data_IF_936728817161
#
_entry.id   IF_936728817161
#
_cell.length_a   1.000
_cell.length_b   1.000
_cell.length_c   1.000
_cell.angle_alpha   90.00
_cell.angle_beta   90.00
_cell.angle_gamma   90.00
#
_symmetry.space_group_name_H-M   'P 1'
#
loop_
_entity.id
_entity.type
_entity.pdbx_description
1 polymer ?
#
# COMPACT_ATOMS: atom_id res chain seq x y z
N UNK A 1 26.44 -27.59 -38.56
CA UNK A 1 25.66 -27.66 -37.12
C UNK A 1 24.70 -26.05 -37.13
N UNK A 2 23.67 -27.31 -37.94
CA UNK A 2 22.21 -26.72 -38.09
C UNK A 2 21.46 -26.71 -36.43
N UNK A 3 21.41 -25.87 -36.09
CA UNK A 3 20.52 -25.93 -34.68
C UNK A 3 19.20 -24.36 -34.47
N UNK A 4 18.29 -25.54 -35.11
CA UNK A 4 17.17 -24.36 -35.00
C UNK A 4 17.06 -22.94 -34.99
N UNK A 5 16.44 -22.45 -35.84
CA UNK A 5 16.05 -20.78 -35.87
C UNK A 5 14.17 -21.49 -36.16
N UNK A 6 13.79 -22.19 -35.23
CA UNK A 6 12.40 -22.33 -35.17
C UNK A 6 12.02 -22.19 -33.99
N UNK A 7 11.20 -21.20 -33.88
CA UNK A 7 9.76 -20.89 -33.24
C UNK A 7 9.76 -19.13 -33.40
N UNK A 8 9.75 -18.24 -34.40
CA UNK A 8 8.99 -17.31 -34.03
C UNK A 8 7.27 -17.50 -33.78
N UNK A 9 6.53 -17.77 -32.89
CA UNK A 9 4.94 -17.57 -32.63
C UNK A 9 4.52 -16.61 -33.71
N UNK A 10 4.43 -17.55 -34.95
CA UNK A 10 3.26 -17.51 -36.08
C UNK A 10 1.89 -17.78 -36.15
N UNK A 11 1.41 -16.57 -35.62
CA UNK A 11 -0.02 -15.91 -35.37
C UNK A 11 0.20 -14.43 -35.73
N UNK A 12 0.30 -14.15 -36.70
CA UNK A 12 0.21 -12.41 -36.48
C UNK A 12 -1.21 -11.93 -36.93
N UNK A 13 -1.63 -10.88 -36.11
CA UNK A 13 -2.63 -10.61 -36.60
C UNK A 13 -2.26 -9.57 -38.26
N UNK A 14 -2.89 -10.33 -38.98
CA UNK A 14 -2.24 -10.69 -40.04
C UNK A 14 -1.60 -9.34 -41.34
N UNK A 15 -2.18 -8.37 -40.51
CA UNK A 15 -2.34 -7.27 -41.69
C UNK A 15 -2.06 -5.77 -41.30
N UNK A 16 -1.40 -5.58 -39.81
CA UNK A 16 -0.57 -4.65 -39.45
C UNK A 16 0.89 -4.50 -39.80
N UNK A 17 0.62 -3.43 -40.40
CA UNK A 17 1.95 -2.92 -41.02
C UNK A 17 2.95 -2.68 -39.97
N UNK A 18 4.54 -3.32 -39.87
CA UNK A 18 4.84 -3.08 -39.38
C UNK A 18 5.41 -1.17 -38.75
N UNK A 19 5.43 -0.97 -37.40
CA UNK A 19 6.18 0.80 -37.77
C UNK A 19 8.03 0.62 -37.72
N UNK A 20 8.38 1.30 -38.46
CA UNK A 20 10.07 1.22 -38.38
C UNK A 20 10.14 2.83 -37.95
N UNK A 21 11.50 3.17 -37.49
CA UNK A 21 11.77 4.29 -37.74
C UNK A 21 13.62 4.01 -37.56
N UNK A 22 13.94 4.94 -38.29
CA UNK A 22 16.15 5.63 -38.11
C UNK A 22 16.27 6.30 -38.28
N UNK A 23 16.80 7.00 -37.14
CA UNK A 23 17.27 8.05 -37.18
C UNK A 23 18.59 8.38 -36.22
N UNK A 24 19.03 9.24 -36.21
CA UNK A 24 20.02 9.79 -35.41
C UNK A 24 19.94 11.29 -34.85
N UNK A 25 20.39 11.51 -33.56
CA UNK A 25 20.61 12.75 -32.55
C UNK A 25 21.00 12.45 -31.53
N UNK A 26 22.50 13.59 -31.84
CA UNK A 26 23.29 13.51 -30.28
C UNK A 26 24.16 12.76 -31.29
N UNK A 27 24.56 12.21 -32.33
CA UNK A 27 25.51 10.76 -32.70
C UNK A 27 25.44 9.82 -31.91
N UNK A 28 23.83 9.34 -31.33
CA UNK A 28 23.41 8.27 -31.12
C UNK A 28 22.15 7.60 -32.70
N UNK A 29 22.76 6.69 -33.06
CA UNK A 29 22.01 6.58 -33.91
C UNK A 29 20.38 5.52 -33.03
N UNK A 30 19.67 5.25 -33.72
CA UNK A 30 18.33 4.75 -33.52
C UNK A 30 17.74 4.14 -34.63
N UNK A 31 17.54 2.88 -34.39
CA UNK A 31 16.55 2.15 -35.41
C UNK A 31 15.80 1.45 -34.49
N UNK A 32 14.67 1.58 -34.84
CA UNK A 32 13.12 0.65 -34.27
C UNK A 32 12.68 -0.03 -35.01
N UNK A 33 12.46 -0.98 -35.06
CA UNK A 33 11.11 -1.86 -35.65
C UNK A 33 9.97 -2.62 -34.51
N UNK A 34 8.65 -2.35 -34.06
CA UNK A 34 8.16 -2.85 -33.76
C UNK A 34 6.29 -3.45 -34.51
N UNK A 35 5.65 -4.44 -33.92
CA UNK A 35 4.40 -4.73 -34.46
C UNK A 35 3.60 -5.35 -33.23
N UNK A 36 1.99 -5.89 -33.23
CA UNK A 36 1.65 -6.46 -32.02
C UNK A 36 1.07 -7.56 -32.90
N UNK A 37 1.19 -8.59 -32.07
CA UNK A 37 0.61 -9.62 -32.10
C UNK A 37 0.03 -10.50 -31.07
N UNK A 38 -0.91 -11.83 -31.44
CA UNK A 38 -1.82 -12.41 -30.82
C UNK A 38 -1.59 -12.51 -29.60
N UNK A 39 -0.34 -12.80 -28.78
CA UNK A 39 0.51 -13.06 -28.02
C UNK A 39 -0.06 -11.98 -26.41
N UNK A 40 0.56 -12.37 -25.42
CA UNK A 40 0.11 -11.94 -24.36
C UNK A 40 1.70 -11.51 -23.92
N UNK A 41 2.36 -12.14 -24.56
CA UNK A 41 3.66 -11.87 -23.60
C UNK A 41 4.26 -10.65 -24.99
N UNK A 42 5.35 -9.51 -23.97
CA UNK A 42 6.23 -8.40 -24.79
C UNK A 42 7.30 -9.39 -25.21
N UNK A 43 7.74 -9.10 -26.42
CA UNK A 43 9.49 -9.90 -27.04
C UNK A 43 9.86 -8.45 -27.33
N UNK A 44 11.18 -8.21 -26.46
CA UNK A 44 12.08 -7.41 -27.29
C UNK A 44 13.36 -7.77 -27.34
N UNK A 45 13.95 -7.75 -28.71
CA UNK A 45 14.93 -7.91 -29.03
C UNK A 45 15.98 -6.37 -29.22
N UNK A 46 17.22 -6.33 -28.16
CA UNK A 46 17.83 -5.05 -28.33
C UNK A 46 19.00 -4.93 -28.38
N UNK A 47 19.74 -4.21 -29.19
CA UNK A 47 21.50 -4.64 -29.61
C UNK A 47 22.05 -3.01 -29.58
N UNK A 48 23.33 -2.69 -29.10
CA UNK A 48 23.98 -1.69 -29.27
C UNK A 48 25.44 -1.93 -29.77
N UNK A 49 24.99 -1.08 -30.70
CA UNK A 49 26.42 -1.48 -31.54
C UNK A 49 26.77 -2.84 -32.23
N UNK A 50 25.87 -3.57 -32.85
CA UNK A 50 25.16 -5.12 -33.11
C UNK A 50 25.47 -5.78 -31.32
N UNK A 51 25.68 -5.46 -30.64
CA UNK A 51 25.74 -6.38 -29.62
C UNK A 51 24.29 -6.86 -28.78
N UNK A 52 24.45 -7.59 -28.57
CA UNK A 52 22.81 -7.75 -28.02
C UNK A 52 22.80 -7.71 -26.33
N UNK A 53 21.96 -6.81 -26.10
CA UNK A 53 21.83 -6.62 -24.53
C UNK A 53 20.57 -7.06 -24.01
N UNK A 54 20.85 -8.21 -23.84
CA UNK A 54 19.67 -9.94 -23.35
C UNK A 54 18.67 -9.33 -22.15
N UNK A 55 18.96 -8.59 -21.46
CA UNK A 55 18.50 -7.63 -20.52
C UNK A 55 18.16 -6.13 -20.38
N UNK A 56 18.67 -5.65 -21.82
CA UNK A 56 18.03 -4.81 -22.15
C UNK A 56 18.68 -3.46 -21.71
N UNK A 57 18.14 -2.41 -21.02
CA UNK A 57 18.60 -1.25 -20.80
C UNK A 57 18.08 -0.03 -21.01
N UNK A 58 18.59 1.32 -21.06
CA UNK A 58 17.64 2.35 -21.54
C UNK A 58 17.68 2.94 -22.38
N UNK A 59 18.28 2.25 -23.66
CA UNK A 59 17.79 2.05 -25.14
C UNK A 59 15.92 1.57 -24.86
N UNK A 60 15.96 0.13 -24.61
CA UNK A 60 14.39 -0.10 -24.39
C UNK A 60 13.71 0.83 -23.10
N UNK A 61 14.32 1.12 -22.23
CA UNK A 61 13.37 2.31 -21.70
C UNK A 61 12.67 3.21 -22.40
N UNK A 62 13.84 3.66 -22.82
CA UNK A 62 12.80 4.86 -24.18
C UNK A 62 12.05 4.55 -24.56
N UNK A 63 12.13 3.01 -25.63
CA UNK A 63 11.04 3.12 -26.40
C UNK A 63 9.65 2.65 -25.79
N UNK A 64 9.99 2.21 -24.27
CA UNK A 64 8.49 1.54 -23.38
C UNK A 64 8.03 2.63 -23.26
N UNK A 65 8.58 3.63 -22.62
CA UNK A 65 8.17 5.34 -22.05
C UNK A 65 8.05 5.87 -23.52
N UNK A 66 8.01 5.99 -24.43
CA UNK A 66 7.57 6.68 -25.87
C UNK A 66 6.68 5.60 -26.17
N UNK A 67 5.95 4.52 -26.40
CA UNK A 67 5.21 3.78 -26.76
C UNK A 67 3.70 3.83 -25.74
N UNK A 68 4.26 4.19 -24.60
CA UNK A 68 3.15 3.98 -23.74
C UNK A 68 2.92 5.67 -23.77
N UNK A 69 3.42 6.89 -23.63
CA UNK A 69 3.07 7.84 -23.98
C UNK A 69 2.32 7.90 -25.27
N UNK A 70 2.92 8.07 -26.27
CA UNK A 70 2.43 7.98 -27.73
C UNK A 70 0.89 7.32 -27.95
N UNK A 71 0.93 6.53 -27.48
CA UNK A 71 -0.41 5.94 -27.58
C UNK A 71 -1.81 6.35 -26.57
N UNK A 72 -1.51 6.50 -25.51
CA UNK A 72 -2.64 7.20 -24.39
C UNK A 72 -2.50 8.98 -25.16
N UNK A 73 -1.53 9.55 -25.75
CA UNK A 73 -1.68 10.59 -26.10
C UNK A 73 -2.55 10.87 -27.39
N UNK A 74 -2.18 10.04 -28.63
CA UNK A 74 -3.01 9.44 -29.85
C UNK A 74 -4.72 9.03 -29.91
N UNK A 75 -4.21 7.80 -29.11
CA UNK A 75 -5.53 7.14 -28.74
C UNK A 75 -6.29 8.42 -27.88
N UNK A 76 -6.15 9.37 -27.03
CA UNK A 76 -7.02 10.70 -26.48
C UNK A 76 -7.25 11.49 -27.40
N UNK A 77 -6.40 11.52 -28.67
CA UNK A 77 -6.98 13.09 -28.99
C UNK A 77 -7.87 12.55 -30.24
N UNK A 78 -7.66 11.33 -31.22
CA UNK A 78 -8.75 10.76 -32.21
C UNK A 78 -9.73 9.88 -31.64
N UNK A 79 -10.27 10.26 -30.16
CA UNK A 79 -11.39 9.79 -29.44
C UNK A 79 -11.68 8.51 -29.09
N UNK A 80 -10.58 7.34 -29.23
CA UNK A 80 -10.97 6.20 -29.19
C UNK A 80 -10.65 5.86 -27.71
N UNK A 81 -9.98 6.76 -26.86
CA UNK A 81 -10.20 6.70 -25.30
C UNK A 81 -10.94 7.60 -24.97
N UNK A 82 -11.80 7.17 -23.75
CA UNK A 82 -12.72 7.77 -23.34
C UNK A 82 -12.34 8.14 -21.70
N UNK A 83 -12.76 9.23 -21.41
CA UNK A 83 -12.78 9.82 -19.94
C UNK A 83 -12.58 8.01 -18.92
N UNK A 84 -13.63 7.42 -18.97
CA UNK A 84 -14.42 6.40 -18.40
C UNK A 84 -12.93 5.32 -18.70
N UNK A 85 -12.59 4.95 -19.60
CA UNK A 85 -11.23 4.17 -19.86
C UNK A 85 -10.40 4.61 -18.86
N UNK A 86 -9.97 5.82 -18.62
CA UNK A 86 -8.89 6.11 -17.99
C UNK A 86 -7.62 5.73 -18.84
N UNK A 87 -6.64 6.06 -18.04
CA UNK A 87 -5.16 5.57 -18.52
C UNK A 87 -4.46 4.21 -18.63
N UNK A 88 -4.05 4.45 -20.00
CA UNK A 88 -3.91 2.81 -20.02
C UNK A 88 -2.39 2.39 -19.55
N UNK A 89 -2.29 1.66 -18.91
CA UNK A 89 -0.78 1.52 -18.22
C UNK A 89 0.19 0.76 -19.20
N UNK A 90 1.29 1.02 -18.99
CA UNK A 90 2.31 0.47 -19.60
C UNK A 90 2.70 -1.07 -20.12
N UNK A 91 1.88 -1.96 -19.27
CA UNK A 91 1.73 -3.44 -19.09
C UNK A 91 0.87 -3.30 -20.16
N UNK A 92 -0.22 -3.01 -20.12
CA UNK A 92 -1.53 -3.33 -21.25
C UNK A 92 -0.89 -3.21 -22.79
N UNK A 93 -0.26 -2.29 -22.31
CA UNK A 93 0.07 -1.64 -24.17
C UNK A 93 1.08 -2.29 -24.71
N UNK A 94 1.92 -2.74 -23.75
CA UNK A 94 2.91 -3.76 -24.20
C UNK A 94 2.39 -5.13 -24.75
N UNK A 95 1.90 -5.83 -23.99
CA UNK A 95 1.02 -6.82 -24.22
C UNK A 95 1.24 -7.41 -25.47
N UNK A 96 1.88 -8.12 -26.17
CA UNK A 96 1.74 -8.62 -27.55
C UNK A 96 2.56 -8.21 -28.24
N UNK A 97 3.36 -7.24 -28.25
CA UNK A 97 4.59 -6.36 -28.67
C UNK A 97 5.63 -7.13 -29.13
N UNK A 98 6.12 -7.34 -30.40
CA UNK A 98 7.27 -7.72 -30.87
C UNK A 98 8.29 -6.83 -31.39
N UNK A 99 9.36 -6.14 -30.75
CA UNK A 99 9.98 -5.57 -31.18
C UNK A 99 11.55 -5.53 -31.39
N UNK A 100 12.30 -4.98 -32.38
CA UNK A 100 13.86 -4.75 -32.61
C UNK A 100 14.14 -3.40 -32.21
N UNK A 101 14.99 -3.59 -30.52
CA UNK A 101 15.19 -1.50 -30.84
C UNK A 101 16.79 -1.88 -30.64
N UNK A 102 17.47 -1.11 -31.30
CA UNK A 102 19.00 -1.12 -31.86
C UNK A 102 19.60 0.69 -31.81
N UNK A 103 20.34 0.59 -31.28
CA UNK A 103 21.15 1.40 -31.27
C UNK A 103 23.02 1.07 -31.68
N UNK A 104 23.46 2.57 -32.17
CA UNK A 104 24.77 3.43 -32.34
C UNK A 104 25.17 4.01 -31.49
N UNK A 105 25.91 3.75 -30.34
CA UNK A 105 26.58 4.66 -29.59
C UNK A 105 27.74 5.07 -29.48
N UNK A 106 28.67 6.03 -29.64
CA UNK A 106 30.18 6.26 -29.66
C UNK A 106 30.88 5.93 -28.27
N UNK A 107 30.28 5.53 -27.33
CA UNK A 107 31.01 5.26 -26.10
C UNK A 107 29.71 4.44 -24.77
N UNK A 108 29.83 3.16 -25.61
CA UNK A 108 28.80 2.39 -24.97
C UNK A 108 28.96 2.14 -23.32
N UNK A 109 28.40 2.83 -22.06
CA UNK A 109 28.50 1.98 -21.39
C UNK A 109 27.84 0.68 -20.53
N UNK A 110 28.01 -0.86 -20.40
CA UNK A 110 27.48 -1.43 -19.91
C UNK A 110 27.77 -1.65 -18.36
N UNK A 111 26.24 -2.41 -18.06
CA UNK A 111 26.33 -2.58 -16.65
C UNK A 111 26.98 -4.83 -17.04
N UNK A 112 27.82 -4.50 -16.03
CA UNK A 112 28.53 -6.00 -16.03
C UNK A 112 29.85 -6.26 -17.70
N UNK A 113 30.04 -6.96 -17.48
CA UNK A 113 31.33 -7.87 -18.58
C UNK A 113 31.05 -8.70 -19.12
N UNK A 114 29.61 -8.51 -19.23
CA UNK A 114 28.69 -9.58 -20.22
C UNK A 114 28.31 -8.19 -20.95
N UNK A 115 28.23 -7.17 -21.25
CA UNK A 115 27.84 -6.22 -21.99
C UNK A 115 25.87 -6.52 -22.34
N UNK A 116 25.75 -7.08 -21.38
CA UNK A 116 23.93 -7.61 -20.80
C UNK A 116 22.99 -6.33 -21.26
N UNK A 117 23.54 -5.59 -20.41
CA UNK A 117 22.38 -4.21 -20.11
C UNK A 117 23.79 -2.76 -20.76
N UNK A 118 22.29 -1.95 -20.95
CA UNK A 118 23.17 -0.56 -21.29
C UNK A 118 22.85 0.39 -19.95
N UNK A 119 23.47 0.93 -19.62
CA UNK A 119 23.74 1.82 -18.81
C UNK A 119 23.55 3.59 -19.26
N UNK A 120 23.98 4.01 -20.39
CA UNK A 120 23.92 4.91 -20.72
C UNK A 120 22.71 5.73 -20.34
N UNK A 121 22.43 7.14 -19.71
CA UNK A 121 21.10 7.58 -19.35
C UNK A 121 20.97 8.70 -20.35
N UNK A 122 21.55 8.84 -20.89
CA UNK A 122 21.22 10.30 -21.81
C UNK A 122 20.54 9.44 -23.08
N UNK A 123 21.16 8.41 -23.51
CA UNK A 123 20.24 7.23 -24.79
C UNK A 123 18.18 7.13 -23.87
N UNK A 124 18.46 6.88 -23.00
CA UNK A 124 16.75 6.59 -23.10
C UNK A 124 15.80 8.09 -22.99
N UNK A 125 16.45 9.63 -23.28
CA UNK A 125 15.74 10.76 -23.75
C UNK A 125 15.90 10.50 -25.20
N UNK A 126 17.08 10.47 -25.99
CA UNK A 126 16.79 10.15 -27.32
C UNK A 126 16.03 9.30 -27.57
N UNK A 127 16.23 7.94 -27.23
CA UNK A 127 15.13 7.33 -28.08
C UNK A 127 13.70 7.25 -27.67
N UNK A 128 13.26 8.10 -27.07
CA UNK A 128 12.22 8.18 -26.19
C UNK A 128 11.44 9.53 -27.47
N UNK A 129 12.71 10.46 -27.86
CA UNK A 129 12.15 11.64 -28.58
C UNK A 129 11.87 11.12 -29.94
N UNK A 130 13.36 10.51 -30.35
CA UNK A 130 12.62 9.85 -32.16
C UNK A 130 12.00 9.29 -32.34
N UNK A 131 11.46 8.19 -31.41
CA UNK A 131 10.67 7.28 -30.68
C UNK A 131 9.01 7.91 -30.93
N UNK A 132 9.00 9.05 -30.07
CA UNK A 132 7.58 9.38 -30.28
C UNK A 132 7.10 10.12 -31.03
N UNK A 133 8.36 10.81 -31.54
CA UNK A 133 7.78 12.14 -32.89
C UNK A 133 7.39 11.09 -33.92
N UNK A 134 8.18 10.00 -34.32
CA UNK A 134 7.98 9.06 -35.27
C UNK A 134 6.75 8.35 -35.39
N UNK A 135 6.34 7.71 -34.11
CA UNK A 135 5.27 6.75 -33.95
C UNK A 135 4.02 7.75 -33.87
N UNK A 136 4.42 9.24 -33.38
CA UNK A 136 2.84 10.01 -33.28
C UNK A 136 2.33 10.14 -34.92
N UNK A 137 3.74 10.43 -35.92
CA UNK A 137 2.98 10.90 -37.05
C UNK A 137 2.73 9.45 -37.80
N UNK A 138 2.82 8.31 -37.67
CA UNK A 138 2.86 6.80 -37.80
C UNK A 138 1.36 6.55 -37.92
N UNK A 139 0.67 6.82 -36.55
CA UNK A 139 -0.58 6.56 -35.99
C UNK A 139 -1.29 7.78 -36.43
N UNK A 140 -1.07 8.51 -36.41
CA UNK A 140 -1.83 10.12 -37.10
C UNK A 140 -2.12 9.31 -38.64
N UNK A 141 -1.05 8.84 -39.60
CA UNK A 141 -1.49 8.84 -41.14
C UNK A 141 -2.10 7.02 -41.03
N UNK A 142 -2.36 6.32 -40.05
CA UNK A 142 -2.53 5.06 -40.09
C UNK A 142 -3.93 4.85 -39.50
N UNK A 143 -5.17 5.52 -39.48
CA UNK A 143 -6.24 5.74 -38.09
C UNK A 143 -6.25 4.20 -37.67
N UNK A 144 -6.57 3.38 -38.93
CA UNK A 144 -7.40 2.24 -39.44
C UNK A 144 -6.60 1.03 -38.29
N UNK A 145 -5.10 1.45 -38.47
CA UNK A 145 -4.23 1.05 -37.70
C UNK A 145 -4.30 1.05 -36.04
N UNK A 146 -4.35 2.74 -35.63
CA UNK A 146 -4.54 3.11 -34.13
C UNK A 146 -5.61 2.80 -33.39
N UNK A 147 -6.76 2.29 -34.29
CA UNK A 147 -8.09 1.72 -33.94
C UNK A 147 -7.81 0.26 -33.60
N UNK A 148 -7.40 -0.51 -34.36
CA UNK A 148 -6.66 -2.08 -33.83
C UNK A 148 -5.83 -2.25 -32.90
N UNK A 149 -4.65 -1.03 -33.21
CA UNK A 149 -4.00 -1.29 -31.64
C UNK A 149 -4.99 -0.69 -30.31
N UNK A 150 -5.48 0.53 -30.41
CA UNK A 150 -5.85 0.78 -29.33
C UNK A 150 -7.76 -0.15 -28.57
N UNK A 151 -7.92 -1.26 -29.58
CA UNK A 151 -8.44 -1.77 -29.37
C UNK A 151 -8.55 -3.38 -28.98
N UNK A 152 -7.09 -3.12 -28.93
CA UNK A 152 -6.32 -4.65 -28.50
C UNK A 152 -6.12 -4.48 -27.10
N UNK A 153 -5.45 -3.08 -26.82
CA UNK A 153 -4.90 -2.76 -25.24
C UNK A 153 -5.96 -2.54 -24.52
N UNK A 154 -7.37 -1.80 -24.74
CA UNK A 154 -8.00 -2.09 -24.37
C UNK A 154 -8.93 -3.66 -23.83
N UNK A 155 -8.61 -4.48 -24.65
CA UNK A 155 -9.29 -5.83 -24.30
C UNK A 155 -8.30 -6.41 -23.10
N UNK A 156 -7.01 -5.97 -23.14
CA UNK A 156 -5.89 -6.77 -22.98
C UNK A 156 -6.25 -5.60 -21.22
N UNK A 157 -6.57 -4.75 -20.96
CA UNK A 157 -6.85 -3.65 -19.60
C UNK A 157 -7.94 -4.45 -19.06
N UNK A 158 -9.28 -4.37 -19.96
CA UNK A 158 -10.41 -5.48 -19.37
C UNK A 158 -10.19 -6.75 -19.00
N UNK A 159 -9.43 -7.55 -19.66
CA UNK A 159 -9.17 -8.59 -19.33
C UNK A 159 -7.95 -9.06 -18.18
N UNK A 160 -7.16 -7.76 -17.62
CA UNK A 160 -6.72 -7.69 -16.37
C UNK A 160 -7.15 -7.40 -15.27
N UNK A 161 -7.97 -6.40 -15.33
CA UNK A 161 -9.21 -5.95 -14.47
C UNK A 161 -9.79 -6.99 -14.14
N UNK A 162 -10.69 -7.58 -14.96
CA UNK A 162 -11.40 -9.02 -14.62
C UNK A 162 -10.68 -10.17 -14.46
N UNK A 163 -9.05 -10.51 -14.53
CA UNK A 163 -8.97 -11.46 -13.77
C UNK A 163 -8.35 -11.04 -12.32
N UNK A 164 -7.99 -9.78 -12.12
CA UNK A 164 -7.78 -9.35 -10.87
C UNK A 164 -8.84 -8.99 -9.53
N UNK A 165 -10.49 -8.65 -10.44
CA UNK A 165 -11.54 -8.78 -9.40
C UNK A 165 -11.97 -10.17 -9.52
N UNK A 166 -11.34 -11.34 -10.10
CA UNK A 166 -11.96 -12.50 -10.06
C UNK A 166 -11.24 -13.07 -8.67
N UNK A 167 -9.46 -13.06 -8.66
CA UNK A 167 -8.64 -13.05 -8.10
C UNK A 167 -8.90 -12.54 -6.57
N UNK A 168 -9.22 -11.37 -6.12
CA UNK A 168 -10.21 -10.54 -5.37
C UNK A 168 -11.15 -11.71 -4.78
N UNK A 169 -12.14 -12.05 -5.38
CA UNK A 169 -13.39 -12.51 -4.94
C UNK A 169 -12.70 -13.90 -4.85
N UNK A 170 -12.00 -14.69 -4.94
CA UNK A 170 -11.52 -15.97 -4.81
C UNK A 170 -10.32 -15.64 -2.83
N UNK A 171 -10.01 -14.40 -2.84
CA UNK A 171 -9.07 -14.11 -1.89
C UNK A 171 -10.29 -13.97 -0.83
N UNK A 172 -11.21 -13.46 -0.84
CA UNK A 172 -12.24 -12.70 -0.05
C UNK A 172 -12.67 -13.89 0.26
N UNK A 173 -13.18 -15.21 -0.16
CA UNK A 173 -13.98 -16.26 -0.10
C UNK A 173 -13.08 -16.96 1.23
N UNK A 174 -12.00 -17.15 0.66
CA UNK A 174 -10.59 -17.90 1.03
C UNK A 174 -10.23 -17.50 2.66
N UNK A 175 -10.93 -16.28 3.36
CA UNK A 175 -10.62 -15.37 4.28
C UNK A 175 -12.02 -15.65 5.18
N UNK A 176 -13.22 -15.55 4.20
CA UNK A 176 -14.54 -16.00 5.22
C UNK A 176 -14.93 -17.57 5.28
N UNK A 177 -13.83 -18.95 4.53
CA UNK A 177 -14.13 -19.68 4.46
C UNK A 177 -13.21 -20.64 5.49
N UNK A 178 -12.34 -20.03 5.89
CA UNK A 178 -11.71 -20.53 7.04
C UNK A 178 -12.28 -20.41 8.43
N UNK A 179 -13.15 -21.34 8.49
CA UNK A 179 -14.11 -20.93 9.75
C UNK A 179 -13.09 -21.45 11.47
N UNK A 180 -11.83 -21.14 11.36
CA UNK A 180 -11.16 -20.87 12.49
C UNK A 180 -10.38 -19.33 12.71
N UNK A 181 -10.82 -19.30 13.63
CA UNK A 181 -10.28 -17.82 14.78
C UNK A 181 -8.66 -18.16 14.25
N UNK A 182 -8.31 -16.76 14.02
CA UNK A 182 -6.60 -16.61 14.01
C UNK A 182 -6.22 -17.23 15.11
N UNK A 183 -5.59 -18.04 14.98
CA UNK A 183 -4.57 -19.12 16.25
C UNK A 183 -4.17 -18.05 17.24
N UNK A 184 -3.92 -16.60 16.63
CA UNK A 184 -3.45 -15.65 17.81
C UNK A 184 -4.14 -14.97 18.64
N UNK A 185 -5.70 -14.80 18.19
CA UNK A 185 -6.87 -14.46 18.42
C UNK A 185 -6.79 -14.81 20.00
N UNK A 186 -7.17 -13.98 21.47
CA UNK A 186 -7.59 -14.72 22.51
C UNK A 186 -9.08 -14.49 22.40
N UNK A 187 -9.73 -15.25 22.11
CA UNK A 187 -11.32 -14.43 22.02
C UNK A 187 -12.10 -14.98 23.33
N UNK A 188 -13.07 -14.43 23.58
CA UNK A 188 -13.92 -13.64 24.84
C UNK A 188 -15.25 -15.12 24.76
N UNK A 189 -15.35 -15.40 26.01
CA UNK A 189 -16.74 -16.36 25.95
C UNK A 189 -17.96 -16.04 25.53
N UNK A 190 -18.23 -14.97 25.51
CA UNK A 190 -19.36 -13.87 25.60
C UNK A 190 -19.67 -13.98 23.93
N UNK A 191 -20.81 -14.39 23.40
CA UNK A 191 -21.64 -14.34 21.96
C UNK A 191 -22.40 -13.36 21.69
N UNK A 192 -22.82 -12.18 22.82
CA UNK A 192 -23.21 -10.99 22.14
C UNK A 192 -22.36 -9.76 21.80
N UNK A 193 -22.04 -9.59 20.63
CA UNK A 193 -21.44 -8.46 20.49
C UNK A 193 -21.70 -7.70 21.37
N UNK A 194 -22.76 -6.47 21.72
CA UNK A 194 -22.71 -5.75 22.40
C UNK A 194 -21.87 -5.33 23.32
N UNK A 195 -21.50 -6.78 24.47
CA UNK A 195 -21.30 -6.38 25.71
C UNK A 195 -19.37 -7.29 24.77
N UNK A 196 -19.39 -7.64 23.94
CA UNK A 196 -17.75 -7.58 23.52
C UNK A 196 -17.25 -6.52 23.40
N UNK A 197 -15.66 -6.66 23.35
CA UNK A 197 -14.83 -5.57 23.18
C UNK A 197 -13.94 -6.16 22.94
N UNK A 198 -12.87 -6.08 21.53
CA UNK A 198 -11.67 -6.96 21.12
C UNK A 198 -10.44 -5.23 20.99
N UNK A 199 -9.36 -6.15 21.83
CA UNK A 199 -8.29 -5.47 21.95
C UNK A 199 -7.38 -5.80 20.97
N UNK A 200 -7.26 -4.65 20.02
CA UNK A 200 -5.87 -5.05 18.93
C UNK A 200 -4.61 -4.18 19.62
N UNK A 201 -3.20 -5.21 20.09
CA UNK A 201 -2.61 -5.04 20.52
C UNK A 201 -1.30 -4.90 20.53
N UNK A 202 -0.30 -4.12 20.04
CA UNK A 202 1.21 -4.31 19.43
C UNK A 202 1.90 -4.97 20.18
N UNK A 203 2.15 -6.35 19.25
CA UNK A 203 3.32 -7.26 19.65
C UNK A 203 2.95 -8.25 20.82
N UNK A 204 3.56 -9.13 20.95
CA UNK A 204 3.33 -10.20 21.84
C UNK A 204 3.70 -10.24 23.36
N UNK A 205 4.58 -9.52 23.19
CA UNK A 205 5.09 -8.70 25.44
C UNK A 205 3.81 -8.54 25.64
N UNK A 206 3.03 -7.23 25.12
CA UNK A 206 1.90 -6.14 25.91
C UNK A 206 0.37 -7.18 25.39
N UNK A 207 0.46 -8.18 24.31
CA UNK A 207 -0.38 -8.98 24.11
C UNK A 207 -0.43 -10.53 24.98
N UNK A 208 0.69 -10.42 25.66
CA UNK A 208 1.04 -11.37 26.46
C UNK A 208 0.35 -11.07 28.21
N UNK A 209 0.28 -9.37 28.48
CA UNK A 209 0.08 -9.26 29.59
C UNK A 209 -1.19 -9.00 29.38
N UNK A 210 -1.80 -8.64 28.17
CA UNK A 210 -3.43 -7.97 27.98
C UNK A 210 -3.95 -9.38 28.36
N UNK A 211 -3.40 -10.40 27.45
CA UNK A 211 -4.74 -11.93 27.51
C UNK A 211 -4.54 -12.43 29.23
N UNK A 212 -3.56 -12.03 29.89
CA UNK A 212 -3.64 -12.20 31.35
C UNK A 212 -4.52 -11.48 32.15
N UNK A 213 -4.54 -10.53 31.90
CA UNK A 213 -5.54 -8.85 32.75
C UNK A 213 -6.85 -8.87 32.04
N UNK A 214 -7.21 -9.47 31.40
CA UNK A 214 -8.40 -9.43 30.29
C UNK A 214 -9.60 -9.93 31.02
N UNK A 215 -10.46 -9.02 31.50
CA UNK A 215 -11.81 -10.29 31.94
C UNK A 215 -12.28 -10.88 30.28
N UNK A 216 -11.93 -12.19 30.60
CA UNK A 216 -12.12 -13.55 29.65
C UNK A 216 -13.84 -13.81 29.08
N UNK A 217 -14.67 -13.09 29.56
CA UNK A 217 -16.46 -13.27 29.64
C UNK A 217 -16.30 -12.15 28.51
N UNK A 218 -16.08 -11.20 28.62
CA UNK A 218 -16.41 -10.13 27.07
C UNK A 218 -15.21 -9.29 26.45
N UNK A 219 -13.87 -10.07 26.84
CA UNK A 219 -12.71 -9.07 26.28
C UNK A 219 -12.14 -10.20 25.39
N UNK A 220 -11.32 -9.69 24.42
CA UNK A 220 -10.81 -10.43 23.43
C UNK A 220 -9.65 -9.58 23.02
N UNK A 221 -8.04 -10.71 22.66
CA UNK A 221 -7.29 -10.11 22.61
C UNK A 221 -6.42 -10.54 21.06
N UNK A 222 -6.73 -9.87 20.15
CA UNK A 222 -5.28 -9.54 18.94
C UNK A 222 -4.43 -9.37 18.70
N UNK A 223 -2.99 -9.30 18.85
CA UNK A 223 -1.86 -8.98 19.10
C UNK A 223 -1.08 -9.21 17.90
N UNK A 224 -0.93 -8.13 17.15
CA UNK A 224 -0.54 -7.96 16.07
C UNK A 224 1.47 -7.92 15.99
N UNK A 225 1.83 -8.27 15.14
CA UNK A 225 3.35 -8.47 14.93
C UNK A 225 3.89 -7.51 13.77
N UNK A 226 4.30 -6.49 14.51
CA UNK A 226 4.57 -4.92 13.90
C UNK A 226 4.43 -4.12 13.04
N UNK A 227 4.46 -3.53 12.56
CA UNK A 227 3.82 -2.38 11.28
C UNK A 227 2.78 -3.34 10.60
N UNK A 228 1.67 -3.39 9.70
CA UNK A 228 1.30 -3.67 8.96
C UNK A 228 1.25 -3.04 7.91
N UNK A 229 0.59 -3.81 6.40
CA UNK A 229 1.12 -2.95 4.89
C UNK A 229 0.16 -1.80 5.27
N UNK A 230 0.68 -0.78 4.73
CA UNK A 230 -0.28 0.46 3.98
C UNK A 230 -1.03 0.40 3.06
N UNK A 231 -2.47 0.22 3.09
CA UNK A 231 -3.20 -0.59 2.36
C UNK A 231 -3.55 0.56 1.39
N UNK A 232 -2.83 1.47 1.69
CA UNK A 232 -3.35 3.21 1.01
C UNK A 232 -2.64 3.09 -0.53
N UNK A 233 -1.05 2.38 -0.07
CA UNK A 233 0.08 1.97 -1.42
C UNK A 233 -0.14 0.82 -2.35
N UNK A 234 -0.76 0.10 -1.27
CA UNK A 234 -0.30 -1.68 -1.54
C UNK A 234 -1.63 -1.92 -1.95
N UNK A 235 -2.73 -1.81 -2.22
CA UNK A 235 -4.51 -1.49 -2.70
C UNK A 235 -5.12 -2.94 -2.19
N UNK A 236 -6.40 -3.22 -1.79
CA UNK A 236 -6.85 -4.20 -1.79
C UNK A 236 -6.49 -5.68 -1.63
N UNK A 237 -5.88 -6.30 -2.96
CA UNK A 237 -4.96 -7.32 -3.36
C UNK A 237 -4.28 -7.83 -2.25
N UNK A 238 -2.53 -7.33 -2.62
CA UNK A 238 -1.69 -7.15 -1.56
C UNK A 238 -2.12 -7.02 0.09
N UNK A 239 -3.20 -6.13 0.20
CA UNK A 239 -3.22 -6.03 1.52
C UNK A 239 -3.95 -6.95 1.80
N UNK A 240 -4.87 -8.01 1.58
CA UNK A 240 -5.51 -9.66 1.88
C UNK A 240 -4.23 -10.68 1.91
N UNK A 241 -3.16 -10.33 1.22
CA UNK A 241 -2.35 -10.96 1.50
C UNK A 241 -1.50 -11.57 2.65
N UNK A 242 -1.22 -10.19 3.53
CA UNK A 242 -0.58 -9.34 5.00
C UNK A 242 -1.60 -11.01 6.02
N UNK A 243 -0.96 -11.58 6.53
CA UNK A 243 -1.47 -12.26 7.68
C UNK A 243 -2.38 -11.17 8.70
N UNK A 244 -1.95 -10.08 9.09
CA UNK A 244 -2.18 -9.12 10.32
C UNK A 244 -3.76 -8.94 9.43
N UNK A 245 -3.90 -8.17 8.20
CA UNK A 245 -5.14 -7.93 7.86
C UNK A 245 -5.67 -9.12 7.75
N UNK A 246 -5.63 -10.34 7.58
CA UNK A 246 -6.27 -11.49 7.32
C UNK A 246 -7.11 -11.98 8.61
N UNK A 247 -6.10 -11.61 9.70
CA UNK A 247 -6.29 -12.19 10.79
C UNK A 247 -7.30 -10.69 11.72
N UNK A 248 -7.61 -9.10 11.28
CA UNK A 248 -8.27 -8.45 11.98
C UNK A 248 -9.91 -8.97 11.07
N UNK A 249 -9.56 -9.24 9.53
CA UNK A 249 -11.08 -9.26 8.97
C UNK A 249 -11.94 -11.12 9.50
N UNK A 250 -10.81 -11.40 9.71
CA UNK A 250 -11.33 -12.84 10.21
C UNK A 250 -11.79 -12.35 11.70
N UNK A 251 -11.58 -11.60 12.45
CA UNK A 251 -11.59 -11.43 14.02
C UNK A 251 -12.98 -10.73 14.27
N UNK A 252 -13.27 -9.91 13.39
CA UNK A 252 -14.44 -8.84 13.15
C UNK A 252 -15.67 -9.56 12.55
N UNK A 253 -15.62 -10.67 11.78
CA UNK A 253 -15.96 -11.24 11.40
C UNK A 253 -16.80 -10.13 9.96
N UNK A 254 -17.02 -9.25 9.83
CA UNK A 254 -17.76 -8.39 8.42
C UNK A 254 -16.88 -8.54 7.33
N UNK A 255 -16.30 -9.46 7.34
CA UNK A 255 -15.63 -8.76 5.82
C UNK A 255 -15.31 -7.61 5.50
N UNK A 256 -15.18 -7.43 4.01
CA UNK A 256 -14.14 -6.13 4.07
C UNK A 256 -15.26 -5.57 2.46
N UNK A 257 -14.81 -4.24 2.09
CA UNK A 257 -15.25 -3.66 0.94
C UNK A 257 -16.90 -3.85 0.67
N UNK A 258 -16.64 -4.15 -0.79
CA UNK A 258 -17.93 -4.06 -0.83
C UNK A 258 -19.36 -5.76 -0.68
N UNK A 259 -18.18 -6.26 0.08
CA UNK A 259 -18.77 -7.56 0.58
C UNK A 259 -18.85 -7.14 2.63
N UNK A 260 -18.53 -6.20 2.77
CA UNK A 260 -19.01 -5.73 4.24
C UNK A 260 -20.32 -5.47 4.60
N UNK A 261 -20.16 -6.48 6.27
CA UNK A 261 -21.74 -6.53 6.57
C UNK A 261 -21.68 -6.32 7.89
N UNK A 262 -22.19 -5.17 8.86
CA UNK A 262 -21.91 -4.35 9.52
C UNK A 262 -22.69 -6.15 10.96
N UNK A 263 -23.57 -6.34 10.79
CA UNK A 263 -24.42 -7.44 11.15
C UNK A 263 -24.14 -8.66 11.91
N UNK A 264 -22.62 -9.07 10.89
CA UNK A 264 -22.15 -9.86 11.59
C UNK A 264 -21.02 -9.58 12.58
N UNK A 265 -20.76 -8.29 13.11
CA UNK A 265 -19.41 -7.93 13.80
C UNK A 265 -19.59 -8.25 14.93
N UNK A 266 -18.53 -9.17 15.51
CA UNK A 266 -18.45 -9.66 16.75
C UNK A 266 -18.34 -9.37 17.60
N UNK A 267 -17.88 -7.68 18.06
CA UNK A 267 -17.77 -6.85 18.79
C UNK A 267 -18.10 -5.81 18.64
N UNK A 268 -19.14 -5.18 20.14
CA UNK A 268 -19.45 -3.84 19.39
C UNK A 268 -18.48 -2.82 20.12
N UNK A 269 -16.98 -3.02 20.58
CA UNK A 269 -15.98 -2.47 20.32
C UNK A 269 -14.79 -2.88 19.95
N UNK A 270 -13.70 -2.42 19.37
CA UNK A 270 -12.46 -2.48 18.93
C UNK A 270 -11.87 -1.25 18.98
N UNK A 271 -10.72 -1.89 20.44
CA UNK A 271 -10.26 -0.71 20.86
C UNK A 271 -8.16 -1.23 20.40
N UNK A 272 -8.11 0.24 19.81
CA UNK A 272 -6.47 0.07 19.30
C UNK A 272 -5.56 0.70 20.40
N UNK A 273 -5.10 -0.49 20.85
CA UNK A 273 -4.03 -0.49 22.30
C UNK A 273 -2.31 -0.83 21.73
N UNK A 274 -2.14 0.66 21.54
CA UNK A 274 -0.49 0.54 21.27
C UNK A 274 -0.04 1.33 21.55
N UNK A 275 1.67 1.48 22.11
CA UNK A 275 2.59 1.85 22.75
C UNK A 275 2.34 3.42 22.07
N UNK A 276 2.79 4.13 23.25
CA UNK A 276 2.91 5.53 23.48
C UNK A 276 3.93 5.95 22.49
N UNK A 277 4.66 5.91 22.00
CA UNK A 277 5.66 5.61 21.08
C UNK A 277 5.63 6.43 19.49
N UNK A 278 6.30 6.58 18.77
CA UNK A 278 6.41 6.71 17.68
C UNK A 278 5.62 5.84 16.50
N UNK A 279 6.09 4.82 16.62
CA UNK A 279 5.90 3.59 15.91
C UNK A 279 4.91 2.81 16.40
N UNK A 280 3.70 2.93 17.49
CA UNK A 280 2.98 3.13 18.28
C UNK A 280 1.87 3.79 17.34
N UNK A 281 2.62 5.35 17.32
CA UNK A 281 1.18 5.90 16.76
C UNK A 281 1.20 5.73 15.14
N UNK A 282 2.63 5.45 14.70
CA UNK A 282 2.33 4.73 13.23
C UNK A 282 1.31 3.42 12.72
N UNK A 283 1.61 2.32 14.13
CA UNK A 283 0.65 1.54 14.02
C UNK A 283 -0.32 1.92 13.54
N UNK A 284 -1.48 2.61 14.85
CA UNK A 284 -2.57 2.67 15.17
C UNK A 284 -3.11 3.61 13.34
N UNK A 285 -2.29 4.70 13.06
CA UNK A 285 -2.57 4.99 11.94
C UNK A 285 -2.59 4.12 10.36
N UNK A 286 -1.86 3.23 10.32
CA UNK A 286 -1.87 1.84 9.76
C UNK A 286 -3.17 1.46 9.98
N UNK A 287 -3.63 0.82 10.67
CA UNK A 287 -5.00 0.40 11.26
C UNK A 287 -6.04 1.35 10.93
N UNK A 288 -6.00 2.71 11.64
CA UNK A 288 -7.15 3.52 11.01
C UNK A 288 -7.43 3.71 9.59
N UNK A 289 -6.24 3.83 8.90
CA UNK A 289 -6.24 3.72 7.16
C UNK A 289 -6.82 2.69 6.68
N UNK A 290 -6.34 1.04 7.44
CA UNK A 290 -7.21 -0.31 7.08
C UNK A 290 -8.44 0.21 7.31
N UNK A 291 -9.13 0.22 8.25
CA UNK A 291 -10.38 0.66 8.74
C UNK A 291 -11.33 1.54 7.74
N UNK A 292 -10.70 2.76 7.76
CA UNK A 292 -11.18 3.87 6.50
C UNK A 292 -11.72 3.51 5.61
N UNK A 293 -10.35 2.96 4.69
CA UNK A 293 -10.65 2.42 3.64
C UNK A 293 -11.17 1.18 3.39
N UNK A 294 -11.17 0.34 3.89
CA UNK A 294 -12.49 -0.85 3.91
C UNK A 294 -13.09 -1.54 4.70
N UNK A 295 -13.85 -1.32 5.91
CA UNK A 295 -14.62 -1.20 6.94
C UNK A 295 -15.37 0.53 7.71
N UNK A 296 -15.57 1.29 6.93
CA UNK A 296 -16.28 2.37 6.85
C UNK A 296 -16.92 2.56 8.11
N UNK A 297 -17.86 1.59 7.64
CA UNK A 297 -19.13 1.67 8.57
C UNK A 297 -18.66 1.35 10.08
N UNK A 298 -17.61 1.06 10.22
CA UNK A 298 -17.47 0.94 11.97
C UNK A 298 -16.78 1.98 12.67
N UNK A 299 -16.32 2.76 11.68
CA UNK A 299 -16.19 4.31 12.13
C UNK A 299 -17.59 4.91 12.28
N UNK A 300 -17.90 5.09 11.26
CA UNK A 300 -19.40 5.93 11.41
C UNK A 300 -20.74 5.08 12.34
N UNK A 301 -20.12 4.21 12.64
CA UNK A 301 -21.28 3.51 14.03
C UNK A 301 -20.70 3.26 15.16
N UNK A 302 -18.91 3.72 15.48
CA UNK A 302 -18.62 4.39 16.50
C UNK A 302 -18.34 3.34 17.26
N UNK A 303 -17.73 2.51 16.32
CA UNK A 303 -17.20 1.17 16.77
C UNK A 303 -15.89 0.87 17.46
N UNK A 304 -15.16 2.02 16.78
CA UNK A 304 -13.38 2.27 17.10
C UNK A 304 -13.02 2.91 18.25
N UNK A 305 -12.33 2.47 18.84
CA UNK A 305 -11.67 3.55 20.04
C UNK A 305 -10.08 3.09 19.96
N UNK A 306 -9.55 4.40 20.59
CA UNK A 306 -8.11 4.36 21.24
C UNK A 306 -7.70 4.22 22.70
N UNK A 307 -7.33 3.10 22.93
CA UNK A 307 -7.06 3.00 24.65
C UNK A 307 -5.77 4.03 24.59
N UNK A 308 -6.18 5.07 26.03
CA UNK A 308 -5.12 5.81 26.48
C UNK A 308 -4.47 5.19 27.69
N UNK A 309 -3.46 4.10 27.60
CA UNK A 309 -2.55 4.01 28.80
C UNK A 309 -1.97 5.28 29.73
N UNK A 310 -2.02 5.17 30.90
CA UNK A 310 -0.85 6.28 31.45
C UNK A 310 0.41 6.17 31.33
N UNK A 311 0.95 7.70 31.02
CA UNK A 311 2.70 7.70 31.02
C UNK A 311 3.00 7.53 31.89
N UNK A 312 2.70 7.95 33.14
CA UNK A 312 3.32 7.69 34.43
C UNK A 312 2.77 7.28 35.41
N UNK A 313 3.70 6.67 36.07
CA UNK A 313 3.53 5.80 37.37
C UNK A 313 4.02 6.57 39.00
N UNK A 314 3.31 7.10 39.39
CA UNK A 314 4.21 7.88 40.60
C UNK A 314 3.40 6.44 41.85
N UNK A 315 4.42 6.72 42.54
CA UNK A 315 4.35 5.30 43.79
C UNK A 315 5.15 6.10 45.43
N UNK A 316 4.55 6.07 46.29
CA UNK A 316 4.63 6.46 47.51
C UNK A 316 4.70 5.52 48.61
N UNK A 317 5.12 4.85 49.18
CA UNK A 317 4.75 4.08 50.12
C UNK A 317 4.03 2.69 49.14
N UNK A 318 2.96 2.71 50.04
CA UNK A 318 1.71 1.76 49.27
C UNK A 318 0.85 2.60 48.08
N UNK A 319 1.13 3.68 48.02
CA UNK A 319 -0.06 4.57 47.23
C UNK A 319 0.93 4.99 45.54
N UNK A 320 -0.54 4.35 44.87
CA UNK A 320 0.06 4.19 43.49
C UNK A 320 -0.90 5.29 42.83
N UNK A 321 -0.32 5.64 42.03
CA UNK A 321 -0.67 7.23 41.49
C UNK A 321 -0.58 7.32 39.81
N UNK A 322 -1.54 7.39 38.85
CA UNK A 322 -0.91 7.17 37.41
C UNK A 322 -1.32 8.78 36.89
N UNK A 323 -0.50 9.23 36.36
CA UNK A 323 -0.85 10.31 34.95
C UNK A 323 -0.74 10.23 33.96
N UNK A 324 -1.53 10.84 33.27
CA UNK A 324 -2.19 10.31 31.46
C UNK A 324 -1.22 11.46 30.66
N UNK A 325 -0.63 12.45 31.26
CA UNK A 325 0.03 13.35 30.64
C UNK A 325 1.06 14.25 31.87
N UNK A 326 1.92 15.17 30.87
CA UNK A 326 3.05 15.78 31.74
C UNK A 326 1.88 16.91 32.59
N UNK A 327 1.34 17.37 32.77
CA UNK A 327 0.33 18.61 33.46
C UNK A 327 -0.35 17.48 34.42
N UNK A 328 -0.98 16.32 33.92
CA UNK A 328 -1.44 15.50 35.42
C UNK A 328 -0.33 15.17 36.48
N UNK A 329 0.62 15.01 35.72
CA UNK A 329 2.19 14.75 36.62
C UNK A 329 2.66 15.81 37.60
N UNK A 330 2.78 17.11 36.92
CA UNK A 330 3.08 18.16 37.63
C UNK A 330 1.84 18.06 38.75
N UNK A 331 1.07 18.35 38.17
CA UNK A 331 -0.16 18.52 39.78
C UNK A 331 -0.07 17.34 40.62
N UNK A 332 -0.04 15.81 40.52
CA UNK A 332 0.30 14.88 41.58
C UNK A 332 1.95 15.07 42.09
N UNK A 333 2.90 15.76 41.71
CA UNK A 333 4.26 15.89 42.03
C UNK A 333 3.61 16.93 43.12
N UNK A 334 3.32 18.05 42.54
CA UNK A 334 2.69 19.00 43.70
C UNK A 334 2.05 19.24 44.95
N UNK A 335 0.93 17.88 44.67
CA UNK A 335 0.31 17.74 46.01
C UNK A 335 1.32 16.79 47.01
N UNK A 336 2.22 15.54 46.51
CA UNK A 336 3.13 14.74 47.32
C UNK A 336 4.43 15.43 47.54
N UNK A 337 4.86 17.13 47.25
CA UNK A 337 5.34 17.89 47.65
C UNK A 337 5.17 18.57 48.78
N UNK A 338 3.73 18.93 48.83
CA UNK A 338 2.49 19.77 49.72
C UNK A 338 2.99 18.94 50.86
N UNK A 339 2.57 17.50 50.95
CA UNK A 339 2.14 16.63 52.13
C UNK A 339 3.76 16.17 52.66
N UNK A 340 5.42 16.39 52.04
CA UNK A 340 6.33 15.98 52.46
C UNK A 340 6.24 14.84 52.02
N UNK A 341 5.85 13.85 51.00
CA UNK A 341 5.85 12.37 50.89
C UNK A 341 7.08 12.27 49.92
N UNK A 342 7.55 11.10 50.03
CA UNK A 342 8.84 10.64 49.33
C UNK A 342 8.13 9.78 48.23
N UNK A 343 8.47 10.18 47.03
CA UNK A 343 7.99 9.11 46.17
C UNK A 343 8.94 8.78 44.78
N UNK A 344 8.37 7.88 44.08
CA UNK A 344 9.39 7.45 42.75
C UNK A 344 8.55 7.23 41.94
N UNK A 345 9.33 7.73 40.54
CA UNK A 345 8.40 8.39 39.42
C UNK A 345 9.02 6.63 38.26
N UNK A 346 7.91 6.35 37.30
CA UNK A 346 8.21 5.51 36.88
C UNK A 346 7.82 6.04 35.21
N UNK A 347 8.43 6.05 33.98
CA UNK A 347 7.85 6.47 32.75
C UNK A 347 7.81 5.43 32.33
N UNK A 348 6.38 5.47 31.45
CA UNK A 348 6.00 3.91 30.46
C UNK A 348 6.51 4.59 29.25
N UNK A 349 7.53 3.63 28.50
CA UNK A 349 7.78 3.64 27.14
C UNK A 349 6.79 2.76 26.44
N UNK A 350 6.30 1.62 26.88
CA UNK A 350 5.50 0.59 25.87
C UNK A 350 4.56 -0.28 26.89
N UNK A 351 3.52 -0.51 26.33
CA UNK A 351 2.57 -1.53 27.40
C UNK A 351 3.53 -3.12 27.37
N UNK A 352 4.00 -3.17 27.00
CA UNK A 352 5.10 -4.35 27.37
C UNK A 352 6.03 -4.38 29.15
N UNK A 353 5.60 -3.10 29.55
CA UNK A 353 6.26 -2.67 30.74
C UNK A 353 5.33 -2.77 31.92
N UNK A 354 4.33 -2.51 31.51
CA UNK A 354 2.74 -2.75 32.16
C UNK A 354 2.74 -4.56 32.43
N UNK A 355 2.66 -4.88 33.49
CA UNK A 355 2.20 -6.25 34.05
C UNK A 355 0.50 -6.66 34.10
N UNK A 356 -0.07 -8.18 34.33
CA UNK A 356 -1.26 -7.74 33.89
C UNK A 356 -2.38 -6.86 34.60
N UNK A 357 -2.15 -6.79 36.02
CA UNK A 357 -2.74 -6.43 37.04
C UNK A 357 -2.92 -4.65 36.57
N UNK A 358 -1.47 -4.08 36.36
CA UNK A 358 -1.88 -2.63 36.17
C UNK A 358 -2.28 -2.23 34.59
N UNK A 359 -2.26 -3.05 33.83
CA UNK A 359 -2.99 -3.01 32.32
C UNK A 359 -4.47 -3.25 32.18
N UNK A 360 -4.79 -4.13 33.21
CA UNK A 360 -6.42 -4.22 33.70
C UNK A 360 -6.58 -2.60 34.28
N UNK A 361 -6.34 -2.56 35.37
CA UNK A 361 -6.50 -1.51 36.37
C UNK A 361 -6.43 -0.12 35.16
N UNK A 362 -5.35 -0.02 34.91
CA UNK A 362 -5.25 2.05 34.18
C UNK A 362 -6.11 1.20 32.93
N UNK A 363 -5.95 0.48 31.71
CA UNK A 363 -6.73 0.96 30.13
C UNK A 363 -7.47 -0.26 30.04
N UNK A 364 -7.65 -1.50 30.82
CA UNK A 364 -9.08 -2.54 29.88
C UNK A 364 -9.93 -2.51 30.64
N UNK A 365 -9.79 -2.13 32.26
CA UNK A 365 -11.40 -2.41 33.30
C UNK A 365 -11.91 -1.20 32.87
N UNK A 366 -13.25 -1.51 32.16
CA UNK A 366 -14.48 -0.88 31.97
C UNK A 366 -14.49 0.71 33.01
N UNK A 367 -14.47 0.60 34.35
CA UNK A 367 -14.90 1.76 35.27
C UNK A 367 -13.76 2.66 35.31
N UNK A 368 -12.76 2.15 34.54
CA UNK A 368 -11.42 3.23 34.92
C UNK A 368 -10.74 4.02 34.07
N UNK A 369 -11.00 3.29 32.79
CA UNK A 369 -10.10 3.63 31.70
C UNK A 369 -10.29 4.58 30.74
N UNK A 370 -9.55 5.32 30.30
CA UNK A 370 -9.76 5.92 29.33
C UNK A 370 -9.44 5.70 27.98
N UNK A 371 -10.92 5.93 27.25
CA UNK A 371 -11.05 5.84 25.68
C UNK A 371 -11.30 7.39 24.60
N UNK A 372 -10.45 6.94 24.03
CA UNK A 372 -10.83 7.88 22.50
C UNK A 372 -11.62 7.44 21.69
N UNK A 373 -13.33 7.87 21.37
CA UNK A 373 -13.94 7.15 20.31
C UNK A 373 -13.43 8.03 19.07
N UNK A 374 -13.23 7.09 18.13
CA UNK A 374 -12.73 7.25 16.52
C UNK A 374 -14.25 8.18 15.97
N UNK A 375 -13.76 9.13 15.11
CA UNK A 375 -14.93 9.83 14.72
C UNK A 375 -14.71 10.24 13.07
N UNK A 376 -15.05 10.65 12.46
CA UNK A 376 -14.91 11.26 11.11
C UNK A 376 -16.19 12.41 11.05
N UNK A 377 -15.75 13.87 11.42
CA UNK A 377 -16.70 15.04 10.77
C UNK A 377 -16.93 15.48 9.98
N UNK A 378 -15.52 15.25 8.60
CA UNK A 378 -15.95 15.69 7.26
C UNK A 378 -15.29 14.70 6.24
N UNK A 379 -15.89 13.29 5.73
CA UNK A 379 -15.56 12.78 5.25
C UNK A 379 -14.30 13.47 4.06
N UNK A 380 -14.65 14.11 3.50
CA UNK A 380 -13.81 14.69 2.63
C UNK A 380 -12.69 15.18 3.20
N UNK A 381 -12.38 16.04 3.83
CA UNK A 381 -11.35 16.18 4.77
C UNK A 381 -10.79 14.70 4.87
N UNK A 382 -11.20 14.16 5.53
CA UNK A 382 -10.24 12.71 5.78
C UNK A 382 -9.68 12.03 4.62
N UNK A 383 -10.80 11.55 3.98
CA UNK A 383 -10.02 11.37 2.41
C UNK A 383 -8.95 11.99 2.18
N UNK A 384 -8.83 13.19 1.63
CA UNK A 384 -7.87 14.23 1.11
C UNK A 384 -6.31 13.73 2.41
N UNK A 385 -6.71 13.75 3.68
CA UNK A 385 -5.73 13.93 4.68
C UNK A 385 -5.29 12.27 4.73
N UNK A 386 -6.05 11.48 4.29
CA UNK A 386 -5.44 9.73 4.31
C UNK A 386 -4.51 9.52 2.94
N UNK A 387 -5.04 10.23 1.87
CA UNK A 387 -4.54 10.06 0.64
C UNK A 387 -2.74 11.19 0.44
N UNK A 388 -2.95 12.14 0.87
CA UNK A 388 -1.90 13.03 1.23
C UNK A 388 -0.72 12.54 2.55
N UNK A 389 -1.18 12.09 3.78
CA UNK A 389 -0.16 11.46 4.71
C UNK A 389 -0.11 9.96 4.28
N UNK A 390 -0.74 9.33 3.79
CA UNK A 390 -0.41 7.54 3.34
C UNK A 390 -0.43 7.22 2.67
N UNK A 391 -0.63 8.31 1.03
CA UNK A 391 -0.32 8.07 -0.76
C UNK A 391 0.74 7.70 -0.89
N UNK A 392 1.39 7.20 -2.00
CA UNK A 392 2.67 7.46 -3.03
C UNK A 392 3.15 8.67 -3.01
N UNK A 393 2.82 9.63 -2.81
CA UNK A 393 3.41 11.17 -3.31
C UNK A 393 4.18 11.34 -2.04
N UNK A 394 5.27 11.75 -2.23
CA UNK A 394 6.30 12.46 -1.37
C UNK A 394 5.73 13.78 -0.75
N UNK A 395 6.24 14.94 -2.12
CA UNK A 395 5.48 15.90 -2.12
C UNK A 395 4.34 16.54 -0.75
N UNK A 396 3.31 15.70 -0.85
CA UNK A 396 2.29 16.45 -0.51
C UNK A 396 2.75 16.60 0.96
N UNK A 397 2.81 15.03 1.68
CA UNK A 397 3.20 14.57 2.59
C UNK A 397 4.35 15.38 3.19
N UNK A 398 5.41 15.69 2.86
CA UNK A 398 6.53 16.85 3.08
C UNK A 398 5.98 18.17 3.37
N UNK A 399 4.96 18.54 2.14
CA UNK A 399 4.23 20.38 2.38
C UNK A 399 3.40 20.25 3.88
N UNK A 400 2.94 18.94 4.14
CA UNK A 400 2.10 18.83 5.36
C UNK A 400 2.83 19.10 6.32
N UNK A 401 4.16 18.23 6.59
CA UNK A 401 4.94 18.45 7.66
C UNK A 401 5.59 19.93 8.56
N UNK A 402 5.98 19.99 6.54
CA UNK A 402 6.76 21.44 6.64
C UNK A 402 5.43 22.88 7.50
N UNK A 403 4.38 22.34 6.82
CA UNK A 403 3.16 23.26 7.39
C UNK A 403 2.49 23.47 8.96
N UNK A 404 2.85 22.56 9.42
CA UNK A 404 2.71 21.80 10.77
C UNK A 404 3.57 21.90 11.65
N UNK A 405 4.62 21.94 11.02
CA UNK A 405 6.21 21.81 12.03
C UNK A 405 6.10 22.69 13.65
N UNK A 406 5.24 23.95 13.40
CA UNK A 406 5.37 24.82 14.80
C UNK A 406 4.16 23.95 15.78
N UNK A 407 3.56 22.95 15.59
CA UNK A 407 2.62 22.20 15.82
C UNK A 407 3.45 20.98 16.41
N UNK A 408 4.23 20.74 16.31
CA UNK A 408 5.13 19.58 16.79
C UNK A 408 5.70 19.90 18.59
N UNK A 409 5.28 19.06 19.29
CA UNK A 409 6.01 19.67 21.21
C UNK A 409 6.64 18.44 21.49
N UNK A 410 6.63 17.31 20.86
CA UNK A 410 7.13 16.64 21.82
C UNK A 410 8.14 15.63 20.22
N UNK A 411 9.43 16.41 20.07
CA UNK A 411 9.97 15.32 18.78
C UNK A 411 11.16 14.48 19.74
N UNK A 412 10.80 13.34 19.45
CA UNK A 412 11.70 12.07 20.05
C UNK A 412 12.81 12.30 19.37
N UNK A 413 14.26 12.65 19.77
CA UNK A 413 15.39 13.40 19.07
C UNK A 413 16.25 12.00 20.00
#
# INVERSE_FOLDING_TARGET
>A
LHQDVHSFPTRRSSDLKPFYVSSEQDNVGVDVTFTYTTSQNEVIYSFVNNINTHEGGTHVQGFRTALTKVINDVGKAQGLLKDKDGKLMGNDIREGVVAIVSTKIPQPQFEGQTKGKLGNSEVSGIVNSIVSSSLKIFLEDNPAITKIVVEKILNSKKAREAAQKARELVLRKSVLEVGSLPGKLADCTSKKAEECEIFIVEGDSAGGSAKQGRDRYNQAILPLRGKIINVEKAGLHKSLESSEIRAMVTAFGTSIGDTFDISKLRYGKIILMTDADVDGAHIRTLILTFLYRYMRELINEGNIYIACPPLYKVSSGKQIIYAYNDLELKNVLAQMNQDNKKYTIQRYKGLGEMNPEQLWETTMNPDGRLLLKVSVDNAREADMLFDKLMGDKVEPRREFIEEHAEYVKNIDI
#
